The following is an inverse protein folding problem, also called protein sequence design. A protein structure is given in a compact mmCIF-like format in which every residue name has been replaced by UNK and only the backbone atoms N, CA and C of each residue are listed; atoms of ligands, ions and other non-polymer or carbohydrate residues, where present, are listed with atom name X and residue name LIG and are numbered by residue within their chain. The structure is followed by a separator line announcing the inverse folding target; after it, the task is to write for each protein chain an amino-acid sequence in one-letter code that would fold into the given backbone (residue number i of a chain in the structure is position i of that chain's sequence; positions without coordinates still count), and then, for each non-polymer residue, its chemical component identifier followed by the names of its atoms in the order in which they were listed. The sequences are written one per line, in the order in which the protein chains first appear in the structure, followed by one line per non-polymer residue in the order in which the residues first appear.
data_IF_426264011524
#
_entry.id   IF_426264011524
#
_cell.length_a   1.000
_cell.length_b   1.000
_cell.length_c   1.000
_cell.angle_alpha   90.00
_cell.angle_beta   90.00
_cell.angle_gamma   90.00
#
_symmetry.space_group_name_H-M   'P 1'
#
loop_
_entity.id
_entity.type
_entity.pdbx_description
1 polymer ?
#
# COMPACT_ATOMS: atom_id res chain seq x y z
N UNK A 1 -20.87 -0.54 -5.02
CA UNK A 1 -19.38 -0.64 -6.12
C UNK A 1 -18.19 -0.13 -5.11
N UNK A 2 -17.23 -0.73 -6.18
CA UNK A 2 -15.40 -0.72 -5.40
C UNK A 2 -14.78 -0.02 -6.52
N UNK A 3 -13.91 1.06 -5.46
CA UNK A 3 -13.04 1.86 -6.97
C UNK A 3 -11.87 2.47 -5.92
N UNK A 4 -10.59 2.27 -6.33
CA UNK A 4 -9.72 3.27 -5.70
C UNK A 4 -9.11 4.04 -6.70
N UNK A 5 -8.48 5.37 -6.06
CA UNK A 5 -7.79 6.40 -7.22
C UNK A 5 -6.79 6.68 -6.21
N UNK A 6 -5.29 6.27 -7.17
CA UNK A 6 -4.08 6.77 -6.06
C UNK A 6 -3.32 8.12 -6.72
N UNK A 7 -3.41 9.02 -5.86
CA UNK A 7 -3.01 10.71 -6.63
C UNK A 7 -1.51 10.46 -5.68
N UNK A 8 -0.64 11.21 -6.07
CA UNK A 8 0.76 11.99 -5.64
C UNK A 8 1.15 13.20 -6.37
N UNK A 9 1.65 14.06 -5.52
CA UNK A 9 1.94 15.48 -5.43
C UNK A 9 3.20 15.69 -6.52
N UNK A 10 2.21 16.80 -7.60
CA UNK A 10 3.65 17.23 -8.59
C UNK A 10 4.66 17.54 -7.95
N UNK A 11 4.77 17.59 -7.38
CA UNK A 11 6.11 18.39 -6.06
C UNK A 11 7.09 17.53 -5.81
N UNK A 12 6.25 16.51 -5.02
CA UNK A 12 6.97 15.96 -4.19
C UNK A 12 6.54 14.01 -4.27
N UNK A 13 6.51 12.85 -4.91
CA UNK A 13 6.00 11.84 -5.13
C UNK A 13 5.57 10.89 -4.02
N UNK A 14 6.45 11.84 -2.59
CA UNK A 14 6.63 10.98 -1.34
C UNK A 14 5.04 11.73 -0.71
N UNK A 15 4.63 12.56 -1.12
CA UNK A 15 3.67 12.98 -0.76
C UNK A 15 2.39 12.37 -1.50
N UNK A 16 1.33 11.59 -0.77
CA UNK A 16 0.37 10.73 -1.90
C UNK A 16 -1.02 11.58 -1.10
N UNK A 17 -2.26 10.95 -2.07
CA UNK A 17 -3.51 11.30 -1.95
C UNK A 17 -4.34 9.70 -2.04
N UNK A 18 -5.00 9.03 -1.58
CA UNK A 18 -5.78 8.15 -2.29
C UNK A 18 -6.96 7.80 -1.50
N UNK A 19 -7.91 7.81 -2.91
CA UNK A 19 -9.48 7.36 -2.31
C UNK A 19 -9.90 6.06 -2.57
N UNK A 20 -10.60 5.40 -1.62
CA UNK A 20 -11.41 4.12 -1.67
C UNK A 20 -12.89 4.51 -1.32
N UNK A 21 -13.27 3.83 -2.24
CA UNK A 21 -14.90 4.01 -2.47
C UNK A 21 -15.66 2.87 -2.25
N UNK A 22 -16.20 2.56 -1.64
CA UNK A 22 -16.89 0.95 -1.30
C UNK A 22 -18.24 1.18 -1.05
N UNK A 23 -19.31 0.95 -1.58
CA UNK A 23 -20.92 1.22 -1.21
C UNK A 23 -21.27 2.60 -1.44
N UNK A 24 -21.71 2.84 -0.48
CA UNK A 24 -22.11 3.90 0.11
C UNK A 24 -21.06 4.75 0.90
N UNK A 25 -19.53 4.52 1.19
CA UNK A 25 -18.74 5.46 1.77
C UNK A 25 -17.29 5.55 1.24
N UNK A 26 -16.46 6.03 1.24
CA UNK A 26 -15.27 6.14 1.08
C UNK A 26 -14.66 6.16 2.51
N UNK A 27 -12.92 6.47 1.81
CA UNK A 27 -12.16 6.60 2.88
C UNK A 27 -10.79 6.96 2.08
N UNK A 28 -10.05 8.27 2.58
CA UNK A 28 -9.42 8.72 2.33
C UNK A 28 -8.19 8.39 2.84
N UNK A 29 -7.06 8.06 2.15
CA UNK A 29 -5.13 8.27 2.80
C UNK A 29 -4.69 8.96 2.19
N UNK A 30 -3.88 9.79 3.17
CA UNK A 30 -2.87 10.72 2.85
C UNK A 30 -1.64 11.01 3.25
N UNK A 31 -0.68 11.65 3.15
CA UNK A 31 0.75 11.58 3.76
C UNK A 31 1.54 11.52 3.10
N UNK A 32 2.76 11.97 3.89
CA UNK A 32 4.53 11.78 3.78
C UNK A 32 4.84 10.57 3.67
N UNK A 33 5.83 9.68 3.00
CA UNK A 33 6.58 8.59 3.07
C UNK A 33 7.93 9.06 3.45
N UNK A 34 8.18 10.30 2.94
CA UNK A 34 9.50 10.49 3.54
C UNK A 34 9.72 10.46 5.28
N UNK A 35 8.78 11.14 5.55
CA UNK A 35 8.10 10.43 7.19
C UNK A 35 7.45 9.80 7.33
N UNK A 36 7.51 8.17 7.74
CA UNK A 36 6.29 7.08 7.60
C UNK A 36 5.58 6.88 9.08
N UNK A 37 5.94 8.49 10.03
CA UNK A 37 5.07 8.66 10.79
C UNK A 37 3.25 9.30 10.05
N UNK A 38 3.74 9.94 9.42
CA UNK A 38 2.27 11.03 8.60
C UNK A 38 1.17 10.44 8.14
N UNK A 39 0.85 8.88 7.97
CA UNK A 39 -0.34 8.63 6.81
C UNK A 39 -1.56 8.97 8.27
N UNK A 40 -2.35 9.71 7.30
CA UNK A 40 -3.54 9.68 8.22
C UNK A 40 -4.61 9.05 7.04
N UNK A 41 -5.69 8.44 7.80
CA UNK A 41 -7.24 8.02 7.47
C UNK A 41 -8.25 8.22 7.40
N UNK A 42 -9.24 8.78 6.97
CA UNK A 42 -10.24 9.35 7.10
C UNK A 42 -11.28 8.87 6.53
N UNK A 43 -12.50 7.92 7.70
CA UNK A 43 -13.45 7.49 6.59
C UNK A 43 -14.54 8.45 6.82
N UNK A 44 -15.28 8.25 5.53
CA UNK A 44 -17.13 8.93 5.77
C UNK A 44 -18.15 8.14 5.58
N UNK A 45 -19.14 7.68 5.80
CA UNK A 45 -20.17 7.03 5.26
C UNK A 45 -21.59 7.70 5.17
N UNK A 46 -22.33 7.82 3.98
CA UNK A 46 -23.70 8.46 3.33
C UNK A 46 -24.46 7.72 3.01
N UNK A 47 -25.84 8.23 2.93
CA UNK A 47 -27.30 7.97 2.67
C UNK A 47 -27.57 6.48 1.84
N UNK A 48 -26.38 7.21 0.61
CA UNK A 48 -26.50 6.20 -0.63
C UNK A 48 -25.03 5.91 -1.27
N UNK A 49 -25.30 5.55 -2.14
CA UNK A 49 -24.32 5.19 -2.89
C UNK A 49 -24.05 5.81 -4.10
N UNK A 50 -24.76 6.53 -4.31
CA UNK A 50 -24.94 7.81 -5.44
C UNK A 50 -24.37 9.06 -4.83
N UNK A 51 -24.69 9.50 -3.31
CA UNK A 51 -24.35 10.33 -2.64
C UNK A 51 -23.01 10.70 -2.21
N UNK A 52 -22.65 9.47 -2.30
CA UNK A 52 -20.81 8.72 -1.85
C UNK A 52 -20.10 9.35 -3.06
N UNK A 53 -20.66 8.73 -4.36
CA UNK A 53 -20.05 8.72 -5.41
C UNK A 53 -20.02 10.47 -6.31
N UNK A 54 -20.89 11.16 -5.68
CA UNK A 54 -21.04 12.60 -6.19
C UNK A 54 -19.60 13.00 -5.31
N UNK A 55 -19.54 12.85 -4.45
CA UNK A 55 -19.04 13.64 -3.63
C UNK A 55 -17.61 13.52 -3.45
N UNK A 56 -17.45 11.97 -3.62
CA UNK A 56 -15.94 11.29 -4.04
C UNK A 56 -15.50 11.99 -5.26
N UNK A 57 -16.50 11.77 -6.51
CA UNK A 57 -15.99 12.90 -7.60
C UNK A 57 -15.42 14.14 -7.27
N UNK A 58 -16.15 15.01 -6.77
CA UNK A 58 -16.08 16.35 -6.48
C UNK A 58 -14.32 16.66 -5.55
N UNK A 59 -14.38 15.75 -4.61
CA UNK A 59 -13.25 15.76 -4.17
C UNK A 59 -12.06 15.40 -4.89
N UNK A 60 -12.04 14.06 -5.59
CA UNK A 60 -10.77 13.93 -6.57
C UNK A 60 -10.79 15.03 -7.75
N UNK A 61 -11.69 15.72 -8.23
CA UNK A 61 -11.25 16.57 -8.68
C UNK A 61 -10.86 17.71 -8.53
N UNK A 62 -10.89 18.40 -7.02
CA UNK A 62 -10.31 19.12 -6.45
C UNK A 62 -8.91 18.92 -6.46
N UNK A 63 -8.63 17.41 -6.12
CA UNK A 63 -6.61 17.33 -6.02
C UNK A 63 -6.19 17.19 -7.17
N UNK A 64 -6.75 16.69 -8.34
CA UNK A 64 -6.56 16.91 -9.39
C UNK A 64 -6.12 18.09 -10.22
N UNK A 65 -7.07 18.99 -9.83
CA UNK A 65 -7.08 20.60 -10.53
C UNK A 65 -5.90 21.36 -9.40
N UNK A 66 -5.34 20.88 -8.44
CA UNK A 66 -4.24 21.36 -7.26
C UNK A 66 -2.87 20.73 -7.84
N UNK A 67 -2.61 20.76 -6.50
CA UNK A 67 -0.91 19.56 -6.44
C UNK A 67 -0.59 18.78 -6.97
N UNK A 68 -1.70 17.90 -7.11
CA UNK A 68 -1.84 16.75 -7.19
C UNK A 68 -1.98 15.96 -8.64
N UNK A 69 -1.36 14.84 -9.30
CA UNK A 69 -1.70 13.73 -10.20
C UNK A 69 -1.72 12.61 -10.07
N UNK A 70 -2.50 11.91 -11.01
CA UNK A 70 -2.89 10.57 -10.93
C UNK A 70 -1.90 9.83 -11.23
N UNK A 71 -1.72 8.49 -10.93
CA UNK A 71 -0.21 7.57 -10.69
C UNK A 71 -0.96 7.20 -12.08
N UNK A 72 0.79 6.70 -13.11
CA UNK A 72 0.55 5.95 -14.44
C UNK A 72 0.02 5.10 -14.36
N UNK A 73 -0.98 4.61 -14.98
CA UNK A 73 -0.89 3.48 -14.87
C UNK A 73 -0.29 2.02 -14.93
N UNK A 74 0.70 2.23 -16.04
CA UNK A 74 1.51 1.20 -16.25
C UNK A 74 2.05 0.96 -14.79
N UNK A 75 2.37 2.49 -13.97
CA UNK A 75 3.12 1.94 -12.16
C UNK A 75 2.52 0.95 -11.01
N UNK A 76 1.01 0.94 -11.79
CA UNK A 76 -0.07 0.40 -10.84
C UNK A 76 0.07 -0.88 -11.54
N UNK A 77 -0.08 -1.04 -12.56
CA UNK A 77 0.58 -2.59 -13.51
C UNK A 77 1.53 -2.93 -12.91
N UNK A 78 2.82 -2.39 -12.57
CA UNK A 78 4.26 -2.65 -12.52
C UNK A 78 4.02 -3.44 -11.09
N UNK A 79 3.24 -2.51 -10.24
CA UNK A 79 3.45 -3.09 -8.75
C UNK A 79 2.13 -4.47 -8.21
N UNK A 80 1.08 -4.95 -8.84
CA UNK A 80 0.41 -5.84 -9.05
C UNK A 80 1.40 -6.91 -9.28
N UNK A 81 1.94 -7.03 -10.74
CA UNK A 81 2.95 -7.63 -10.75
C UNK A 81 4.11 -8.16 -9.48
N UNK A 82 4.34 -7.47 -9.28
CA UNK A 82 5.66 -7.65 -7.87
C UNK A 82 4.88 -8.02 -6.78
N UNK A 83 3.88 -7.78 -6.56
CA UNK A 83 2.75 -8.09 -5.49
C UNK A 83 2.55 -9.82 -6.00
N UNK A 84 2.32 -10.17 -7.04
CA UNK A 84 1.84 -11.67 -7.51
C UNK A 84 2.97 -12.06 -7.44
N UNK A 85 4.41 -11.85 -8.00
CA UNK A 85 5.39 -12.52 -8.14
C UNK A 85 6.26 -12.46 -6.10
N UNK A 86 5.69 -11.64 -5.26
CA UNK A 86 6.11 -11.84 -3.93
C UNK A 86 5.30 -13.17 -3.41
N UNK A 87 4.12 -13.26 -4.20
CA UNK A 87 2.92 -13.98 -3.68
C UNK A 87 3.46 -15.85 -4.15
N UNK A 88 3.69 -15.42 -5.42
CA UNK A 88 4.38 -17.15 -6.27
C UNK A 88 5.71 -17.63 -5.42
N UNK A 89 6.89 -16.23 -5.27
CA UNK A 89 8.11 -16.68 -4.35
C UNK A 89 7.58 -17.08 -3.01
N UNK A 90 6.75 -16.63 -2.09
CA UNK A 90 5.88 -16.79 -0.72
C UNK A 90 5.38 -18.80 -1.11
N UNK A 91 4.82 -18.95 -2.03
CA UNK A 91 4.18 -20.39 -2.18
C UNK A 91 5.48 -21.28 -2.58
N UNK A 92 6.22 -21.00 -3.56
CA UNK A 92 7.34 -21.72 -3.84
C UNK A 92 7.87 -21.93 -2.37
N UNK A 93 8.25 -21.10 -1.83
CA UNK A 93 8.91 -21.16 -0.07
C UNK A 93 8.24 -22.53 0.40
N UNK A 94 7.18 -22.38 0.77
CA UNK A 94 6.43 -23.26 1.60
C UNK A 94 6.39 -24.46 0.93
N UNK A 95 6.24 -24.84 -0.51
CA UNK A 95 6.80 -26.32 -1.03
C UNK A 95 8.80 -26.27 -1.02
N UNK A 96 9.23 -25.76 -1.08
CA UNK A 96 10.84 -26.36 -0.78
C UNK A 96 11.45 -26.89 0.44
N UNK A 97 12.50 -27.58 -0.02
CA UNK A 97 13.39 -27.92 1.23
C UNK A 97 13.67 -27.10 1.84
N UNK A 98 14.13 -26.71 3.27
CA UNK A 98 14.29 -26.36 4.30
C UNK A 98 16.20 -26.76 4.22
N UNK A 99 16.45 -25.24 3.94
CA UNK A 99 18.38 -25.44 3.83
C UNK A 99 19.07 -25.73 2.95
N UNK A 100 18.23 -25.82 1.36
CA UNK A 100 18.23 -26.24 0.39
C UNK A 100 18.84 -24.86 -0.21
N UNK A 101 19.62 -24.65 -1.14
CA UNK A 101 20.33 -23.96 -2.17
C UNK A 101 19.09 -22.79 -2.86
N UNK A 102 18.14 -23.52 -3.02
CA UNK A 102 16.49 -23.12 -3.82
C UNK A 102 16.39 -21.99 -2.87
N UNK A 103 16.14 -23.18 -1.62
CA UNK A 103 15.49 -21.69 -0.57
C UNK A 103 15.71 -20.40 -0.60
N UNK A 104 17.40 -20.58 -0.23
CA UNK A 104 18.40 -19.11 -0.25
C UNK A 104 18.13 -18.64 -1.39
N UNK A 105 17.53 -19.05 -2.74
CA UNK A 105 18.03 -18.34 -3.91
C UNK A 105 15.92 -17.92 -4.23
N UNK A 106 15.04 -18.49 -3.35
CA UNK A 106 13.86 -17.90 -2.72
C UNK A 106 14.04 -16.69 -2.82
N UNK A 107 14.62 -16.53 -1.01
CA UNK A 107 13.97 -15.33 -0.01
C UNK A 107 15.48 -14.20 -0.71
N UNK A 108 16.53 -14.62 -1.23
CA UNK A 108 16.83 -13.49 -1.95
C UNK A 108 16.34 -12.48 -3.06
N UNK A 109 15.32 -13.69 -3.95
CA UNK A 109 14.50 -13.00 -5.06
C UNK A 109 13.36 -12.20 -4.47
N UNK A 110 12.49 -12.84 -3.11
CA UNK A 110 11.66 -12.02 -2.45
C UNK A 110 12.39 -10.76 -2.10
N UNK A 111 13.36 -10.85 -1.22
CA UNK A 111 14.17 -9.46 -0.64
C UNK A 111 14.50 -8.46 -1.90
N UNK A 112 14.64 -9.08 -3.04
CA UNK A 112 14.78 -8.05 -4.37
C UNK A 112 13.79 -7.20 -4.83
N UNK A 113 12.60 -8.08 -4.78
CA UNK A 113 11.34 -7.70 -5.35
C UNK A 113 10.50 -6.77 -4.01
N UNK A 114 10.68 -6.92 -2.57
CA UNK A 114 10.48 -6.13 -1.87
C UNK A 114 10.62 -5.13 -1.55
N UNK A 115 12.74 -5.08 -2.23
CA UNK A 115 13.80 -3.65 -1.83
C UNK A 115 13.10 -2.81 -3.53
N UNK A 116 12.52 -3.22 -4.53
CA UNK A 116 11.85 -2.81 -5.34
C UNK A 116 10.45 -1.83 -5.14
N UNK A 117 9.87 -2.42 -4.71
CA UNK A 117 8.58 -2.33 -4.05
C UNK A 117 8.47 -1.27 -2.72
N UNK A 118 9.96 -1.25 -1.85
CA UNK A 118 10.02 -0.04 -1.05
C UNK A 118 10.88 1.05 -1.61
N UNK A 119 11.30 0.89 -3.17
CA UNK A 119 11.94 1.66 -3.24
C UNK A 119 11.26 3.31 -3.40
N UNK A 120 11.77 4.10 -3.47
CA UNK A 120 11.07 5.26 -3.63
C UNK A 120 10.01 6.39 -4.94
N UNK A 121 10.05 5.06 -5.79
CA UNK A 121 9.40 5.35 -6.83
C UNK A 121 7.92 4.55 -6.53
N UNK A 122 8.03 3.38 -5.53
CA UNK A 122 6.65 2.55 -5.58
C UNK A 122 5.93 2.82 -4.21
N UNK A 123 6.65 3.09 -2.83
CA UNK A 123 6.64 2.77 -1.86
C UNK A 123 5.12 3.76 -1.83
N UNK A 124 4.68 4.63 -2.29
CA UNK A 124 3.52 5.35 -2.19
C UNK A 124 2.67 4.77 -2.49
N UNK A 125 2.23 3.88 -3.15
CA UNK A 125 1.11 2.71 -3.68
C UNK A 125 0.41 1.93 -3.05
N UNK A 126 1.82 1.18 -2.23
CA UNK A 126 1.88 -0.23 -1.26
C UNK A 126 1.04 0.16 0.16
N UNK A 127 -0.17 0.81 0.25
CA UNK A 127 -0.67 0.72 1.25
C UNK A 127 -0.89 -1.02 1.61
N UNK A 128 -0.95 -1.77 1.16
CA UNK A 128 -1.35 -3.07 2.15
C UNK A 128 -0.25 -3.74 1.53
N UNK A 129 -0.13 -3.89 3.04
CA UNK A 129 1.11 -5.59 3.04
C UNK A 129 0.68 -6.58 2.13
N UNK A 130 1.73 -7.20 1.42
CA UNK A 130 1.65 -8.45 1.04
C UNK A 130 0.51 -9.37 1.77
N UNK A 131 -0.46 -9.88 1.15
CA UNK A 131 -1.75 -10.65 2.05
C UNK A 131 -0.49 -12.06 2.80
N UNK A 132 -1.25 -12.29 3.89
CA UNK A 132 -0.61 -12.71 5.21
C UNK A 132 -0.21 -14.49 4.18
N UNK A 133 -0.74 -14.30 2.99
CA UNK A 133 -0.08 -15.47 2.23
C UNK A 133 0.83 -15.39 1.25
N UNK A 134 1.05 -14.12 0.56
CA UNK A 134 2.05 -13.20 0.14
C UNK A 134 3.38 -13.21 1.01
N UNK A 135 3.37 -13.31 2.49
CA UNK A 135 4.50 -13.14 3.07
C UNK A 135 5.60 -14.60 3.36
N UNK A 136 6.87 -14.10 3.47
CA UNK A 136 7.52 -15.38 4.11
C UNK A 136 7.83 -14.78 5.88
N UNK A 137 7.95 -16.06 6.43
CA UNK A 137 8.25 -16.07 7.81
C UNK A 137 8.78 -14.52 8.36
N UNK A 138 8.23 -14.13 9.07
CA UNK A 138 8.82 -12.76 10.14
C UNK A 138 10.01 -12.51 10.19
N UNK A 139 10.86 -13.87 10.52
CA UNK A 139 12.43 -14.29 10.97
C UNK A 139 13.43 -13.88 9.65
N UNK A 140 12.52 -14.32 8.43
CA UNK A 140 13.51 -14.29 7.02
C UNK A 140 13.11 -12.74 6.56
N UNK A 141 12.11 -11.82 6.53
CA UNK A 141 11.83 -10.66 6.29
C UNK A 141 12.75 -10.00 6.19
N UNK A 142 13.12 -9.00 5.60
CA UNK A 142 14.37 -7.77 5.77
C UNK A 142 13.57 -6.94 7.17
N UNK A 143 14.90 -6.45 7.67
CA UNK A 143 14.75 -5.41 9.21
C UNK A 143 13.92 -4.45 8.77
N UNK A 144 14.15 -3.32 7.29
CA UNK A 144 13.62 -2.23 7.67
C UNK A 144 12.17 -2.79 7.19
N UNK A 145 11.54 -3.73 6.96
CA UNK A 145 9.96 -3.90 6.46
C UNK A 145 9.51 -4.50 7.94
N UNK A 146 10.23 -5.06 8.95
CA UNK A 146 9.60 -5.32 10.39
C UNK A 146 9.69 -4.26 10.99
N UNK A 147 10.59 -3.18 10.97
CA UNK A 147 10.38 -1.70 11.68
C UNK A 147 9.31 -1.11 11.35
N UNK A 148 9.28 -1.00 9.75
CA UNK A 148 8.06 -0.11 9.13
C UNK A 148 6.37 -1.08 9.66
N UNK A 149 6.60 -2.06 9.59
CA UNK A 149 5.59 -3.03 10.62
C UNK A 149 5.18 -2.63 11.92
N UNK A 150 5.90 -2.72 12.66
CA UNK A 150 6.32 -2.53 13.68
C UNK A 150 5.65 -1.21 14.25
N UNK A 151 5.59 -0.02 13.62
CA UNK A 151 4.94 1.31 13.64
C UNK A 151 3.83 1.67 13.35
N UNK A 152 3.57 0.94 12.17
CA UNK A 152 2.23 1.13 12.03
C UNK A 152 0.99 0.25 12.46
N UNK A 153 1.87 -0.45 13.20
CA UNK A 153 1.01 -1.27 14.59
C UNK A 153 0.70 -0.95 15.70
N UNK A 154 1.75 -0.20 16.65
CA UNK A 154 1.81 0.97 17.47
C UNK A 154 0.73 2.27 16.99
N UNK A 155 0.99 3.10 16.11
CA UNK A 155 -0.10 3.66 15.33
C UNK A 155 -1.68 3.35 15.76
N UNK A 156 -1.59 2.33 15.10
CA UNK A 156 -2.89 2.01 15.06
C UNK A 156 -3.88 1.12 16.30
N UNK A 157 -2.84 0.83 17.56
CA UNK A 157 -3.39 1.05 18.54
C UNK A 157 -3.71 1.97 19.56
N UNK A 158 -2.68 3.10 19.14
CA UNK A 158 -2.87 4.30 19.44
C UNK A 158 -4.12 5.01 19.47
N UNK A 159 -4.35 5.35 17.87
CA UNK A 159 -5.21 5.76 17.26
C UNK A 159 -6.75 5.23 18.00
N UNK A 160 -6.75 3.97 17.63
CA UNK A 160 -8.04 3.28 18.98
C UNK A 160 -7.86 3.66 20.34
N UNK A 161 -6.68 3.67 20.88
CA UNK A 161 -7.19 4.18 22.40
C UNK A 161 -7.43 5.56 22.87
N UNK A 162 -7.81 6.89 21.66
CA UNK A 162 -8.27 8.23 21.85
C UNK A 162 -9.55 7.92 22.26
N UNK A 163 -10.76 7.04 21.63
CA UNK A 163 -11.84 7.40 21.57
C UNK A 163 -12.69 6.38 23.01
#
# INVERSE_FOLDING_TARGET
MFKIYYLVSKNDPLEFWNLEITGNSFTIIYGDMADLHTETEETQVFETDEICFQKAEKLLREKLNSEYQEVDPKTLQRIDQLEDLLGSLAMKYRACDLESEEEKKIISEYHKVLNILFGRDLIHFWSQRPDHDSCLPDELMPKFYRDHHRDRQIRRRNANLQD
#
